data_IF_015917158123
#
_entry.id   IF_015917158123
#
_cell.length_a   1.000
_cell.length_b   1.000
_cell.length_c   1.000
_cell.angle_alpha   90.00
_cell.angle_beta   90.00
_cell.angle_gamma   90.00
#
_symmetry.space_group_name_H-M   'P 1'
#
loop_
_entity.id
_entity.type
_entity.pdbx_description
1 polymer ?
#
# COMPACT_ATOMS: atom_id res chain seq x y z
N UNK A 1 11.94 -45.11 7.51
CA UNK A 1 12.38 -43.98 6.10
C UNK A 1 11.27 -43.60 5.25
N UNK A 2 10.25 -44.19 5.07
CA UNK A 2 8.93 -44.03 4.22
C UNK A 2 7.81 -42.41 4.57
N UNK A 3 7.77 -42.63 6.24
CA UNK A 3 7.36 -41.37 6.71
C UNK A 3 7.80 -39.99 6.81
N UNK A 4 9.60 -40.58 6.84
CA UNK A 4 10.56 -38.96 6.54
C UNK A 4 10.41 -38.34 4.95
N UNK A 5 9.92 -38.92 4.11
CA UNK A 5 9.69 -38.74 3.03
C UNK A 5 8.69 -37.81 2.77
N UNK A 6 7.58 -38.39 2.94
CA UNK A 6 6.53 -37.72 3.06
C UNK A 6 6.46 -36.33 3.76
N UNK A 7 6.65 -35.79 5.28
CA UNK A 7 7.21 -35.23 5.98
C UNK A 7 7.96 -34.08 5.28
N UNK A 8 9.03 -34.51 4.66
CA UNK A 8 10.36 -33.69 4.14
C UNK A 8 8.72 -32.44 2.79
N UNK A 9 8.42 -34.00 1.72
CA UNK A 9 7.34 -33.25 0.86
C UNK A 9 6.54 -32.34 1.30
N UNK A 10 5.56 -32.56 2.34
CA UNK A 10 5.06 -32.07 2.98
C UNK A 10 5.29 -30.37 3.22
N UNK A 11 6.54 -30.53 3.77
CA UNK A 11 7.37 -29.26 4.26
C UNK A 11 7.53 -28.51 2.99
N UNK A 12 8.39 -28.95 2.15
CA UNK A 12 8.35 -28.42 0.99
C UNK A 12 7.43 -27.88 0.01
N UNK A 13 5.62 -28.53 0.18
CA UNK A 13 4.76 -28.20 -0.66
C UNK A 13 3.86 -26.73 0.15
N UNK A 14 4.44 -26.80 1.52
CA UNK A 14 4.20 -25.68 2.45
C UNK A 14 4.75 -24.14 1.91
N UNK A 15 5.97 -24.38 2.26
CA UNK A 15 7.05 -23.80 1.57
C UNK A 15 6.78 -22.74 -0.02
N UNK A 16 6.24 -23.67 -0.69
CA UNK A 16 5.92 -23.49 -2.51
C UNK A 16 4.39 -22.37 -2.14
N UNK A 17 3.24 -22.43 -1.00
CA UNK A 17 2.14 -21.93 -0.95
C UNK A 17 1.91 -20.63 -0.68
N UNK A 18 3.01 -19.92 -0.21
CA UNK A 18 3.27 -18.81 0.49
C UNK A 18 3.76 -17.49 -0.76
N UNK A 19 2.95 -17.75 -1.69
CA UNK A 19 3.02 -16.38 -2.52
C UNK A 19 2.71 -15.06 -1.71
N UNK A 20 3.05 -14.51 -1.60
CA UNK A 20 2.53 -13.05 -1.11
C UNK A 20 2.15 -12.06 -2.43
N UNK A 21 1.01 -11.57 -2.73
CA UNK A 21 0.38 -10.93 -3.92
C UNK A 21 0.89 -9.26 -3.10
N UNK A 22 2.05 -8.72 -4.07
CA UNK A 22 1.91 -7.54 -3.29
C UNK A 22 1.12 -6.63 -4.24
N UNK A 23 0.24 -5.88 -3.73
CA UNK A 23 -0.45 -4.62 -4.34
C UNK A 23 0.12 -2.96 -4.43
N UNK A 24 0.80 -2.85 -5.66
CA UNK A 24 0.43 -0.87 -5.58
C UNK A 24 -0.76 -0.64 -5.98
N UNK A 25 -1.02 0.78 -5.47
CA UNK A 25 -2.64 1.33 -5.56
C UNK A 25 -1.71 2.49 -6.43
N UNK A 26 -2.91 2.71 -7.75
CA UNK A 26 -2.83 4.00 -8.00
C UNK A 26 -3.75 4.45 -8.41
N UNK A 27 -4.76 5.44 -7.80
CA UNK A 27 -5.64 6.39 -8.23
C UNK A 27 -5.36 7.15 -9.36
N UNK A 28 -6.33 7.11 -10.63
CA UNK A 28 -5.64 8.22 -11.78
C UNK A 28 -5.06 7.90 -12.54
N UNK A 29 -5.10 8.98 -13.33
CA UNK A 29 -4.07 8.33 -14.65
C UNK A 29 -2.33 9.35 -14.60
N UNK A 30 -1.50 9.24 -14.52
CA UNK A 30 -0.64 10.03 -14.56
C UNK A 30 -0.07 10.43 -16.00
N UNK A 31 -1.13 11.43 -16.60
CA UNK A 31 -0.69 11.94 -18.01
C UNK A 31 0.98 12.99 -18.00
N UNK A 32 1.36 12.91 -19.51
CA UNK A 32 2.20 13.17 -19.31
C UNK A 32 2.82 15.01 -18.74
N UNK A 33 1.82 15.24 -18.99
CA UNK A 33 1.70 16.72 -18.39
C UNK A 33 1.33 17.01 -16.91
N UNK A 34 1.64 15.53 -16.14
CA UNK A 34 1.27 16.23 -14.86
C UNK A 34 2.50 16.23 -14.33
N UNK A 35 2.46 16.90 -13.30
CA UNK A 35 3.36 17.75 -12.28
C UNK A 35 3.59 16.67 -10.91
N UNK A 36 4.65 16.32 -10.08
CA UNK A 36 4.81 15.75 -9.23
C UNK A 36 4.75 16.78 -7.92
N UNK A 37 3.55 16.70 -7.54
CA UNK A 37 3.08 18.03 -6.13
C UNK A 37 4.12 17.90 -4.97
N UNK A 38 3.80 16.67 -4.89
CA UNK A 38 4.49 15.83 -3.11
C UNK A 38 4.53 14.65 -3.20
N UNK A 39 6.01 14.59 -2.54
CA UNK A 39 6.02 13.09 -2.25
C UNK A 39 6.52 12.94 -0.80
N UNK A 40 5.80 12.03 -0.35
CA UNK A 40 5.44 11.55 1.45
C UNK A 40 5.50 9.93 1.75
N UNK A 41 6.19 9.83 2.76
CA UNK A 41 6.83 8.30 3.18
C UNK A 41 5.97 8.40 4.68
N UNK A 42 5.61 7.32 4.47
CA UNK A 42 4.01 6.42 5.61
C UNK A 42 4.82 5.16 5.94
N UNK A 43 5.48 5.68 6.75
CA UNK A 43 6.32 4.37 7.81
C UNK A 43 5.65 3.71 9.09
N UNK A 44 5.37 2.77 9.26
CA UNK A 44 4.68 2.60 10.68
C UNK A 44 5.49 1.02 10.99
N UNK A 45 6.08 0.72 12.19
CA UNK A 45 6.90 -0.17 12.96
C UNK A 45 5.17 -1.95 12.52
N UNK A 46 5.90 -2.85 12.41
CA UNK A 46 4.82 -3.91 12.63
C UNK A 46 4.37 -4.11 13.90
N UNK A 47 3.59 -4.69 14.23
CA UNK A 47 3.02 -5.45 15.70
C UNK A 47 2.23 -6.37 15.40
N UNK A 48 3.22 -6.92 16.30
CA UNK A 48 3.07 -8.74 15.99
C UNK A 48 1.42 -9.00 15.97
N UNK A 49 0.94 -10.09 16.00
CA UNK A 49 -0.39 -10.55 15.39
C UNK A 49 -1.30 -9.61 15.32
N UNK A 50 -1.46 -7.99 14.60
CA UNK A 50 -2.10 -6.92 14.67
C UNK A 50 -2.24 -6.64 13.64
N UNK A 51 -3.06 -6.52 12.93
CA UNK A 51 -3.63 -4.99 11.36
C UNK A 51 -3.70 -3.32 12.54
N UNK A 52 -2.66 -3.04 11.30
CA UNK A 52 -2.66 -0.93 12.43
C UNK A 52 -3.71 -0.57 10.70
N UNK A 53 -4.47 -0.12 11.43
CA UNK A 53 -5.16 1.19 10.60
C UNK A 53 -4.40 2.61 10.90
N UNK A 54 -3.98 3.21 9.70
CA UNK A 54 -3.90 4.70 9.89
C UNK A 54 -4.86 5.37 9.19
N UNK A 55 -5.18 6.74 8.93
CA UNK A 55 -5.18 7.56 8.13
C UNK A 55 -4.36 9.06 7.72
N UNK A 56 -4.24 8.88 6.39
CA UNK A 56 -3.30 9.93 5.44
C UNK A 56 -4.22 10.93 5.27
N UNK A 57 -3.80 12.56 4.99
CA UNK A 57 -4.34 13.54 5.14
C UNK A 57 -3.68 14.04 4.19
N UNK A 58 -4.45 14.86 3.09
CA UNK A 58 -3.60 15.82 2.18
C UNK A 58 -4.72 17.07 2.36
N UNK A 59 -3.79 18.08 2.07
CA UNK A 59 -4.52 19.26 1.42
C UNK A 59 -3.81 20.13 0.68
N UNK A 60 -3.67 20.39 -0.10
CA UNK A 60 -3.21 21.67 -1.55
C UNK A 60 -4.13 22.70 -1.53
N UNK A 61 -3.61 23.40 -1.76
CA UNK A 61 -3.98 25.17 -2.19
C UNK A 61 -5.02 25.18 -3.29
N UNK A 62 -6.19 26.37 -3.08
CA UNK A 62 -7.43 26.08 -3.72
C UNK A 62 -7.15 25.59 -5.24
N UNK A 63 -6.38 25.80 -5.74
CA UNK A 63 -5.71 26.19 -7.57
C UNK A 63 -5.50 24.77 -7.93
N UNK A 64 -4.68 23.91 -7.26
CA UNK A 64 -4.73 22.66 -7.43
C UNK A 64 -5.81 21.64 -6.79
N UNK A 65 -5.40 20.87 -8.73
CA UNK A 65 -6.27 19.68 -9.01
C UNK A 65 -5.48 18.70 -8.83
N UNK A 66 -5.74 17.47 -8.17
CA UNK A 66 -5.45 15.94 -7.94
C UNK A 66 -5.76 15.19 -9.10
N UNK A 67 -4.91 15.05 -10.27
CA UNK A 67 -4.90 14.20 -11.18
C UNK A 67 -4.82 12.50 -10.84
N UNK A 68 -3.59 12.35 -10.06
CA UNK A 68 -3.34 10.85 -9.76
C UNK A 68 -2.70 10.89 -8.19
N UNK A 69 -2.87 9.86 -7.36
CA UNK A 69 -2.48 9.55 -6.42
C UNK A 69 -1.46 8.15 -6.35
N UNK A 70 -0.23 7.89 -6.29
CA UNK A 70 0.29 6.68 -6.36
C UNK A 70 0.84 6.28 -5.02
N UNK A 71 0.26 5.14 -4.35
CA UNK A 71 0.88 4.51 -3.29
C UNK A 71 1.77 3.25 -3.49
N UNK A 72 3.12 3.14 -3.28
CA UNK A 72 3.97 2.21 -3.36
C UNK A 72 3.71 1.74 -2.19
N UNK A 73 3.77 0.18 -2.19
CA UNK A 73 4.09 -0.74 -1.04
C UNK A 73 5.76 -1.19 -0.75
N UNK A 74 6.21 -0.62 -0.47
CA UNK A 74 7.73 -1.58 -0.18
C UNK A 74 7.85 -2.61 0.48
N UNK A 75 6.92 -3.05 1.73
CA UNK A 75 6.81 -4.32 1.36
C UNK A 75 6.14 -5.68 1.15
N UNK A 76 6.00 -5.52 -0.56
CA UNK A 76 5.40 -5.79 -0.99
C UNK A 76 3.81 -6.82 -0.02
N UNK A 77 3.45 -6.39 0.55
CA UNK A 77 2.42 -6.74 1.37
C UNK A 77 1.06 -6.60 1.06
N UNK A 78 0.09 -7.75 1.88
CA UNK A 78 -1.04 -7.54 1.40
C UNK A 78 -1.82 -6.32 1.96
N UNK A 79 -1.23 -5.46 2.26
CA UNK A 79 -1.72 -3.75 2.84
C UNK A 79 -2.58 -3.16 1.84
N UNK A 80 -3.70 -2.57 2.25
CA UNK A 80 -4.35 -1.54 1.73
C UNK A 80 -4.89 -0.68 2.15
N UNK A 81 -5.26 0.28 1.08
CA UNK A 81 -5.41 1.60 0.53
C UNK A 81 -6.37 1.77 -0.54
N UNK A 82 -7.02 3.03 0.48
CA UNK A 82 -8.74 3.46 0.28
C UNK A 82 -8.54 4.79 0.40
N UNK A 83 -9.72 5.46 -0.36
CA UNK A 83 -9.71 6.76 -0.52
C UNK A 83 -11.23 6.84 0.66
N UNK A 84 -10.95 7.44 1.61
CA UNK A 84 -12.24 7.80 2.65
C UNK A 84 -12.75 9.14 2.36
N UNK A 85 -11.93 10.20 1.86
CA UNK A 85 -12.80 11.56 1.59
C UNK A 85 -12.02 12.18 0.44
N UNK A 86 -12.55 13.33 -0.37
CA UNK A 86 -12.21 13.77 -1.51
C UNK A 86 -11.66 13.06 -2.30
N UNK A 87 -10.61 13.49 -3.10
CA UNK A 87 -10.02 12.56 -4.13
C UNK A 87 -9.49 12.95 -5.37
N UNK A 88 -9.81 12.27 -6.55
CA UNK A 88 -9.15 12.99 -7.56
C UNK A 88 -9.98 14.22 -7.99
N UNK A 89 -9.60 14.99 -8.67
CA UNK A 89 -10.78 16.25 -9.52
C UNK A 89 -10.81 17.16 -8.26
N UNK A 90 -10.27 16.76 -6.90
CA UNK A 90 -10.63 17.79 -5.50
C UNK A 90 -8.93 18.62 -4.88
N UNK A 91 -8.80 19.13 -4.11
CA UNK A 91 -7.67 19.78 -4.40
C UNK A 91 -7.20 18.85 -2.37
N UNK A 92 -7.90 17.83 -2.16
CA UNK A 92 -8.17 17.23 -0.60
C UNK A 92 -8.11 15.71 -0.97
N UNK A 93 -7.51 15.25 0.08
CA UNK A 93 -7.97 13.55 0.36
C UNK A 93 -7.79 13.16 1.52
N UNK A 94 -8.17 12.01 2.11
CA UNK A 94 -8.03 11.09 2.84
C UNK A 94 -7.54 9.90 2.28
N UNK A 95 -6.59 9.00 2.91
CA UNK A 95 -6.68 8.01 2.47
C UNK A 95 -6.62 7.10 3.70
N UNK A 96 -7.45 5.99 3.78
CA UNK A 96 -7.68 4.76 4.85
C UNK A 96 -6.36 3.95 4.18
N UNK A 97 -5.15 3.44 5.00
CA UNK A 97 -3.83 2.56 5.20
C UNK A 97 -4.01 1.60 5.89
N UNK A 98 -4.23 0.17 6.04
CA UNK A 98 -4.45 -0.86 6.54
C UNK A 98 -3.04 -1.82 6.29
N UNK A 99 -2.93 -2.42 7.59
CA UNK A 99 -1.35 -3.06 6.92
C UNK A 99 -1.89 -5.03 6.95
N UNK A 100 -0.91 -5.45 6.40
CA UNK A 100 -1.32 -6.65 6.58
C UNK A 100 -0.73 -7.24 7.99
N UNK A 101 -1.21 -8.22 8.84
CA UNK A 101 -1.14 -8.21 10.04
C UNK A 101 0.43 -8.98 10.50
N UNK A 102 1.10 -8.37 11.13
CA UNK A 102 2.43 -8.57 11.64
C UNK A 102 3.60 -7.98 10.93
N UNK A 103 3.36 -7.47 9.32
CA UNK A 103 3.84 -6.40 8.80
C UNK A 103 3.79 -5.01 9.09
N UNK A 104 4.94 -4.24 8.63
CA UNK A 104 5.55 -3.14 9.05
C UNK A 104 4.26 -2.18 8.16
N UNK A 105 3.61 -0.96 8.15
CA UNK A 105 3.50 -0.30 6.81
C UNK A 105 4.26 0.63 6.58
N UNK A 106 4.78 0.57 5.11
CA UNK A 106 6.10 0.99 4.43
C UNK A 106 5.33 1.51 3.01
N UNK A 107 4.47 2.76 2.75
CA UNK A 107 4.48 3.27 1.49
C UNK A 107 4.78 4.63 1.14
N UNK A 108 5.36 4.47 -0.26
CA UNK A 108 6.02 6.24 -0.61
C UNK A 108 4.67 6.46 -1.69
N UNK A 109 3.62 7.68 -0.85
CA UNK A 109 2.34 8.41 -1.60
C UNK A 109 3.21 9.47 -2.66
N UNK A 110 2.66 9.63 -3.49
CA UNK A 110 3.08 10.70 -4.40
C UNK A 110 1.68 11.07 -5.23
N UNK A 111 1.48 12.42 -5.09
CA UNK A 111 0.42 12.93 -5.19
C UNK A 111 0.71 14.03 -6.79
N UNK A 112 -0.08 13.58 -7.62
CA UNK A 112 0.51 14.51 -9.07
C UNK A 112 -1.05 15.34 -9.55
N UNK A 113 -0.56 16.66 -9.77
CA UNK A 113 -1.36 17.79 -10.47
C UNK A 113 -1.50 17.61 -12.07
#
# INVERSE_FOLDING_TARGET
MRSLKYFLHLLLLACVFVCVCSTNFFFGEKMPTSKLVQRDKVFYEAIPWMKRVKFYTYTGPTSLVIKAIHCYDFQNSEATVNITEGGLGTNHFTLRMKSERSYRLDYRIEIYE
#
